data_IF_985606340521
#
_entry.id   IF_985606340521
#
_cell.length_a   1.000
_cell.length_b   1.000
_cell.length_c   1.000
_cell.angle_alpha   90.00
_cell.angle_beta   90.00
_cell.angle_gamma   90.00
#
_symmetry.space_group_name_H-M   'P 1'
#
loop_
_entity.id
_entity.type
_entity.pdbx_description
1 polymer ?
#
# COMPACT_ATOMS: atom_id res chain seq x y z
N UNK A 1 10.17 25.23 20.97
CA UNK A 1 9.95 24.01 22.57
C UNK A 1 9.70 22.98 21.47
N UNK A 2 10.82 21.72 21.91
CA UNK A 2 11.33 20.87 21.46
C UNK A 2 10.45 19.93 22.35
N UNK A 3 9.25 19.25 22.04
CA UNK A 3 8.33 18.68 23.00
C UNK A 3 9.05 17.34 23.39
N UNK A 4 9.76 16.40 24.21
CA UNK A 4 10.23 15.78 24.65
C UNK A 4 9.85 14.35 24.56
N UNK A 5 10.13 13.46 23.50
CA UNK A 5 9.52 12.72 22.84
C UNK A 5 9.25 11.27 23.69
N UNK A 6 8.28 10.54 24.17
CA UNK A 6 8.23 9.75 24.68
C UNK A 6 8.40 8.12 24.72
N UNK A 7 9.07 7.49 24.86
CA UNK A 7 9.55 5.82 24.48
C UNK A 7 8.46 5.57 23.51
N UNK A 8 6.97 5.55 24.02
CA UNK A 8 5.92 4.65 22.94
C UNK A 8 6.08 5.54 21.73
N UNK A 9 6.14 7.07 21.56
CA UNK A 9 6.03 7.81 20.47
C UNK A 9 7.41 7.28 19.00
N UNK A 10 8.82 6.93 19.92
CA UNK A 10 9.95 6.61 19.14
C UNK A 10 9.43 5.27 18.40
N UNK A 11 8.57 3.93 19.55
CA UNK A 11 7.72 3.02 18.92
C UNK A 11 7.22 2.91 18.10
N UNK A 12 6.68 4.16 17.76
CA UNK A 12 5.16 4.51 16.95
C UNK A 12 5.74 4.87 15.73
N UNK A 13 6.56 5.65 15.48
CA UNK A 13 7.47 5.69 14.24
C UNK A 13 8.34 5.08 13.48
N UNK A 14 9.08 4.12 14.54
CA UNK A 14 9.52 3.36 13.98
C UNK A 14 8.77 2.06 13.33
N UNK A 15 7.42 1.71 14.09
CA UNK A 15 6.49 0.90 13.27
C UNK A 15 6.24 1.49 12.13
N UNK A 16 5.64 2.89 12.25
CA UNK A 16 4.86 3.04 10.89
C UNK A 16 5.93 3.41 10.08
N UNK A 17 7.11 3.88 10.08
CA UNK A 17 8.39 3.81 9.08
C UNK A 17 8.27 2.42 8.44
N UNK A 18 8.49 1.16 9.22
CA UNK A 18 8.97 0.05 8.80
C UNK A 18 7.18 -0.86 8.25
N UNK A 19 6.29 -0.43 8.60
CA UNK A 19 4.89 -1.08 7.86
C UNK A 19 4.94 -0.46 6.56
N UNK A 20 5.36 0.99 6.47
CA UNK A 20 5.17 1.44 5.30
C UNK A 20 6.15 0.56 4.09
N UNK A 21 7.27 0.35 4.37
CA UNK A 21 8.21 -0.93 4.00
C UNK A 21 7.66 -2.08 3.61
N UNK A 22 6.23 -2.57 4.39
CA UNK A 22 6.08 -4.11 4.26
C UNK A 22 6.49 -5.03 5.10
N UNK A 23 7.06 -4.32 6.13
CA UNK A 23 7.02 -5.23 7.19
C UNK A 23 6.39 -6.04 8.03
N UNK A 24 6.31 -6.97 8.62
CA UNK A 24 4.75 -8.09 8.90
C UNK A 24 5.43 -7.01 10.64
N UNK A 25 4.17 -7.05 11.25
CA UNK A 25 3.91 -7.10 12.93
C UNK A 25 4.15 -7.71 13.60
N UNK A 26 4.39 -9.07 13.77
CA UNK A 26 5.61 -9.60 14.35
C UNK A 26 6.54 -9.54 14.48
N UNK A 27 7.32 -9.57 13.34
CA UNK A 27 8.74 -8.83 12.77
C UNK A 27 9.72 -7.86 13.66
N UNK A 28 8.60 -7.23 13.85
CA UNK A 28 8.48 -5.48 14.25
C UNK A 28 8.67 -5.58 15.80
N UNK A 29 7.81 -6.58 16.08
CA UNK A 29 7.53 -6.53 18.00
C UNK A 29 9.11 -7.57 18.10
N UNK A 30 9.26 -8.77 17.79
CA UNK A 30 10.71 -9.38 17.97
C UNK A 30 11.58 -8.29 17.63
N UNK A 31 11.50 -7.49 16.56
CA UNK A 31 12.93 -6.55 16.82
C UNK A 31 12.92 -5.46 17.55
N UNK A 32 12.00 -4.61 17.86
CA UNK A 32 11.91 -4.22 19.02
C UNK A 32 12.32 -4.72 20.55
N UNK A 33 11.66 -6.10 20.33
CA UNK A 33 11.98 -6.87 21.90
C UNK A 33 13.93 -6.86 21.48
N UNK A 34 14.61 -7.64 20.41
CA UNK A 34 16.11 -7.51 20.24
C UNK A 34 16.72 -6.38 20.64
N UNK A 35 15.93 -5.00 20.53
CA UNK A 35 16.53 -3.68 20.70
C UNK A 35 16.68 -3.25 21.97
N UNK A 36 15.98 -4.16 22.85
CA UNK A 36 15.77 -3.87 24.65
C UNK A 36 14.81 -3.22 24.92
N UNK A 37 13.12 -2.71 24.46
CA UNK A 37 12.23 -2.15 24.49
C UNK A 37 11.31 -3.48 25.90
N UNK A 38 11.05 -2.76 26.57
CA UNK A 38 10.02 -3.32 27.26
C UNK A 38 8.72 -4.10 26.64
N UNK A 39 8.22 -5.31 26.81
CA UNK A 39 7.15 -5.44 26.02
C UNK A 39 6.31 -4.67 26.49
N UNK A 40 5.92 -3.90 27.81
CA UNK A 40 4.62 -3.77 28.04
C UNK A 40 4.92 -1.96 27.31
N UNK A 41 5.66 -1.44 26.82
CA UNK A 41 6.16 -0.46 26.17
C UNK A 41 5.59 -0.74 24.83
N UNK A 42 6.26 -2.31 23.88
CA UNK A 42 5.60 -1.92 23.04
C UNK A 42 4.41 -2.44 22.68
N UNK A 43 3.30 -2.93 23.63
CA UNK A 43 2.20 -3.32 23.70
C UNK A 43 1.14 -1.94 23.83
N UNK A 44 1.86 -1.07 24.49
CA UNK A 44 1.19 -0.18 24.26
C UNK A 44 1.20 1.00 23.14
N UNK A 45 2.51 0.84 22.42
CA UNK A 45 2.72 1.27 21.29
C UNK A 45 1.97 0.84 19.83
N UNK A 46 1.81 -0.37 20.23
CA UNK A 46 0.82 -0.96 19.27
C UNK A 46 -0.86 -0.85 19.30
N UNK A 47 -0.97 -0.74 21.06
CA UNK A 47 -2.39 -0.11 20.87
C UNK A 47 -2.77 1.33 20.71
N UNK A 48 -1.69 1.90 21.01
CA UNK A 48 -1.90 3.69 19.85
C UNK A 48 -1.93 3.36 18.58
N UNK A 49 -1.05 2.48 17.80
CA UNK A 49 -1.13 2.69 16.77
C UNK A 49 -2.38 2.20 16.04
N UNK A 50 -3.14 0.76 16.98
CA UNK A 50 -4.47 0.57 16.31
C UNK A 50 -5.51 1.43 16.34
N UNK A 51 -5.65 2.59 17.24
CA UNK A 51 -6.37 3.05 17.76
C UNK A 51 -6.34 4.06 16.54
N UNK A 52 -5.24 5.00 16.43
CA UNK A 52 -5.24 5.66 15.39
C UNK A 52 -5.05 5.49 13.73
N UNK A 53 -5.01 4.05 13.43
CA UNK A 53 -5.58 3.61 12.31
C UNK A 53 -7.34 2.97 11.95
N UNK A 54 -7.94 2.70 13.02
CA UNK A 54 -9.58 2.96 13.26
C UNK A 54 -9.84 4.48 12.86
N UNK A 55 -9.17 5.11 13.07
CA UNK A 55 -9.84 6.54 12.54
C UNK A 55 -9.81 6.97 11.16
N UNK A 56 -8.85 5.98 10.74
CA UNK A 56 -8.51 6.60 8.95
C UNK A 56 -9.68 6.03 8.35
N UNK A 57 -10.56 6.95 7.51
CA UNK A 57 -11.59 6.39 6.12
C UNK A 57 -11.17 5.73 5.78
N UNK A 58 -11.12 4.65 5.60
CA UNK A 58 -10.80 3.59 4.18
C UNK A 58 -10.97 3.70 3.02
N UNK A 59 -9.35 4.31 2.41
CA UNK A 59 -9.73 4.73 1.16
C UNK A 59 -10.47 4.42 0.48
N UNK A 60 -11.17 4.59 -0.40
CA UNK A 60 -11.87 3.38 -1.82
C UNK A 60 -11.15 3.72 -3.09
N UNK A 61 -10.80 2.05 -3.49
CA UNK A 61 -10.36 2.24 -4.89
C UNK A 61 -10.70 3.00 -5.47
N UNK A 62 -9.54 3.80 -6.08
CA UNK A 62 -9.60 4.64 -7.52
C UNK A 62 -10.74 3.40 -8.48
N UNK A 63 -11.50 3.86 -9.35
CA UNK A 63 -12.75 3.39 -10.27
C UNK A 63 -11.20 2.98 -11.79
N UNK A 64 -11.44 1.48 -11.82
CA UNK A 64 -10.51 1.16 -12.85
C UNK A 64 -10.69 1.67 -14.18
N UNK A 65 -10.26 2.00 -14.89
CA UNK A 65 -10.52 2.74 -16.22
C UNK A 65 -10.36 1.68 -17.32
N UNK A 66 -11.30 0.82 -18.04
CA UNK A 66 -11.44 0.06 -18.82
C UNK A 66 -11.73 0.81 -20.20
N UNK A 67 -9.99 0.72 -20.67
CA UNK A 67 -9.86 1.00 -22.52
C UNK A 67 -10.56 0.15 -23.18
N UNK A 68 -11.85 0.01 -23.49
CA UNK A 68 -11.97 -0.81 -24.72
C UNK A 68 -11.20 0.04 -25.86
N UNK A 69 -10.86 -0.72 -26.63
CA UNK A 69 -10.40 -0.27 -28.17
C UNK A 69 -11.48 -0.11 -28.91
N UNK A 70 -11.66 1.33 -29.38
CA UNK A 70 -12.68 1.18 -30.63
C UNK A 70 -11.85 0.79 -31.86
N UNK A 71 -11.68 -0.39 -32.36
CA UNK A 71 -11.16 -0.65 -34.18
C UNK A 71 -12.04 -1.00 -35.02
N UNK A 72 -12.09 0.06 -35.67
CA UNK A 72 -13.26 0.40 -36.68
C UNK A 72 -12.97 -0.67 -37.50
N UNK A 73 -14.26 -1.60 -37.67
CA UNK A 73 -14.53 -2.57 -38.75
C UNK A 73 -14.06 -1.41 -40.37
N UNK A 74 -12.75 -2.10 -41.10
CA UNK A 74 -12.41 -1.75 -42.30
C UNK A 74 -12.82 -2.80 -42.74
N UNK A 75 -13.84 -2.93 -43.94
CA UNK A 75 -14.07 -3.65 -44.56
C UNK A 75 -12.51 -4.26 -45.60
N UNK A 76 -12.67 -5.56 -45.29
CA UNK A 76 -11.49 -6.04 -46.48
C UNK A 76 -11.27 -5.92 -47.91
N UNK A 77 -10.59 -4.69 -48.27
CA UNK A 77 -10.45 -3.85 -49.53
C UNK A 77 -9.67 -5.23 -50.61
N UNK A 78 -10.37 -5.87 -51.29
CA UNK A 78 -10.45 -6.53 -52.41
C UNK A 78 -8.91 -6.52 -52.77
N UNK A 79 -8.11 -7.52 -52.97
CA UNK A 79 -6.33 -7.67 -53.51
C UNK A 79 -6.25 -7.49 -54.51
N UNK A 80 -5.46 -6.97 -55.16
CA UNK A 80 -5.11 -6.38 -56.76
C UNK A 80 -5.17 -7.52 -57.60
N UNK A 81 -4.87 -8.69 -57.36
CA UNK A 81 -5.24 -9.88 -57.81
C UNK A 81 -6.43 -10.57 -58.09
N UNK A 82 -7.29 -10.16 -56.83
CA UNK A 82 -8.75 -10.73 -57.19
C UNK A 82 -9.39 -9.77 -57.95
N UNK A 83 -8.44 -8.61 -58.47
CA UNK A 83 -9.75 -7.71 -59.59
C UNK A 83 -8.97 -8.32 -61.09
N UNK A 84 -7.76 -8.92 -60.85
CA UNK A 84 -7.23 -9.17 -62.49
C UNK A 84 -7.35 -10.87 -62.67
N UNK A 85 -7.88 -11.82 -62.14
CA UNK A 85 -8.36 -12.54 -62.46
C UNK A 85 -9.58 -13.27 -61.74
N UNK A 86 -10.56 -12.55 -61.52
CA UNK A 86 -12.00 -12.52 -61.20
C UNK A 86 -12.98 -11.88 -62.07
#
# INVERSE_FOLDING_TARGET
MFREKSVIDEIVEYVEKNTKKGYNQNSLRWALSTQGYSKIEIEKAFKKINSQQSEIPVVKPLPQITYQPLIPYEEPRKSFWQKIFG
#
